data_IF_833114773166
#
_entry.id   IF_833114773166
#
_cell.length_a   1.000
_cell.length_b   1.000
_cell.length_c   1.000
_cell.angle_alpha   90.00
_cell.angle_beta   90.00
_cell.angle_gamma   90.00
#
_symmetry.space_group_name_H-M   'P 1'
#
loop_
_entity.id
_entity.type
_entity.pdbx_description
1 polymer ?
#
# COMPACT_ATOMS: atom_id res chain seq x y z
N UNK A 1 32.44 -37.92 48.98
CA UNK A 1 31.02 -38.06 48.67
C UNK A 1 30.66 -36.67 48.21
N UNK A 2 30.39 -36.64 46.69
CA UNK A 2 29.38 -35.48 46.75
C UNK A 2 28.52 -35.90 45.23
N UNK A 3 27.18 -35.29 46.05
CA UNK A 3 25.99 -35.51 44.92
C UNK A 3 26.01 -34.59 44.06
N UNK A 4 26.36 -34.44 42.84
CA UNK A 4 25.50 -33.23 42.23
C UNK A 4 24.14 -33.69 41.85
N UNK A 5 23.28 -32.61 42.42
CA UNK A 5 22.47 -32.44 42.08
C UNK A 5 22.33 -31.93 40.92
N UNK A 6 21.42 -32.86 39.56
CA UNK A 6 21.11 -32.18 38.22
C UNK A 6 20.58 -31.48 38.13
N UNK A 7 20.50 -30.27 38.43
CA UNK A 7 18.75 -29.33 37.92
C UNK A 7 18.14 -29.50 36.59
N UNK A 8 17.26 -30.05 36.29
CA UNK A 8 16.21 -30.13 35.62
C UNK A 8 16.31 -29.11 34.64
N UNK A 9 16.70 -28.62 33.14
CA UNK A 9 16.16 -26.93 32.72
C UNK A 9 14.23 -27.28 32.52
N UNK A 10 13.82 -25.95 32.91
CA UNK A 10 12.57 -26.14 32.08
C UNK A 10 12.31 -26.19 30.94
N UNK A 11 11.62 -27.29 30.65
CA UNK A 11 11.04 -27.59 29.14
C UNK A 11 9.91 -26.30 28.75
N UNK A 12 10.68 -26.43 27.42
CA UNK A 12 10.35 -25.37 26.81
C UNK A 12 8.89 -25.70 26.48
N UNK A 13 7.44 -23.97 26.70
CA UNK A 13 6.08 -24.42 26.51
C UNK A 13 6.22 -25.00 24.83
N UNK A 14 5.31 -26.25 24.30
CA UNK A 14 5.01 -26.42 23.24
C UNK A 14 4.58 -25.40 22.49
N UNK A 15 5.46 -25.30 20.97
CA UNK A 15 4.27 -24.45 20.12
C UNK A 15 2.96 -24.39 20.08
N UNK A 16 2.02 -23.20 20.34
CA UNK A 16 0.78 -23.27 20.18
C UNK A 16 0.53 -23.74 18.98
N UNK A 17 -0.30 -25.41 18.74
CA UNK A 17 -0.94 -25.49 17.67
C UNK A 17 -1.93 -23.92 16.56
N UNK A 18 -1.15 -23.76 15.64
CA UNK A 18 -1.74 -23.61 14.44
C UNK A 18 -2.69 -24.17 14.24
N UNK A 19 -4.07 -23.63 14.38
CA UNK A 19 -5.08 -24.53 14.50
C UNK A 19 -5.31 -24.38 12.79
N UNK A 20 -5.20 -25.51 11.82
CA UNK A 20 -5.42 -25.70 10.65
C UNK A 20 -7.38 -25.03 10.87
N UNK A 21 -7.11 -23.94 10.45
CA UNK A 21 -8.81 -23.48 9.88
C UNK A 21 -9.38 -24.54 8.77
N UNK A 22 -10.31 -25.51 9.41
CA UNK A 22 -10.66 -26.66 8.57
C UNK A 22 -11.77 -26.03 7.20
N UNK A 23 -11.65 -26.37 6.27
CA UNK A 23 -12.53 -25.72 5.28
C UNK A 23 -13.79 -25.96 5.35
N UNK A 24 -14.30 -25.74 6.57
CA UNK A 24 -16.36 -25.56 6.23
C UNK A 24 -16.95 -25.01 5.56
N UNK A 25 -17.80 -25.57 5.12
CA UNK A 25 -18.78 -25.54 3.58
C UNK A 25 -19.44 -23.79 4.75
N UNK A 26 -18.92 -22.81 3.97
CA UNK A 26 -19.47 -21.39 4.07
C UNK A 26 -20.56 -20.72 3.77
N UNK A 27 -21.44 -21.29 4.50
CA UNK A 27 -22.91 -20.97 4.93
C UNK A 27 -23.18 -20.53 6.22
N UNK A 28 -22.29 -20.00 6.76
CA UNK A 28 -22.22 -19.49 7.54
C UNK A 28 -21.16 -18.37 8.08
N UNK A 29 -21.18 -16.73 7.56
CA UNK A 29 -20.13 -15.91 7.61
C UNK A 29 -20.29 -15.45 8.61
N UNK A 30 -18.61 -15.82 9.56
CA UNK A 30 -18.22 -15.20 10.68
C UNK A 30 -17.53 -14.05 10.68
N UNK A 31 -17.20 -13.29 11.92
CA UNK A 31 -16.36 -12.60 12.03
C UNK A 31 -14.97 -12.50 11.46
N UNK A 32 -13.75 -12.57 11.01
CA UNK A 32 -12.76 -12.60 10.88
C UNK A 32 -12.02 -12.32 12.09
N UNK A 33 -12.52 -10.92 12.99
CA UNK A 33 -11.62 -10.85 13.95
C UNK A 33 -12.24 -11.07 15.38
N UNK A 34 -13.44 -11.55 15.64
CA UNK A 34 -14.06 -12.33 17.03
C UNK A 34 -14.64 -13.45 16.59
N UNK A 35 -14.89 -13.83 15.31
CA UNK A 35 -15.10 -15.26 15.60
C UNK A 35 -17.60 -15.00 15.61
N UNK A 36 -17.99 -14.13 15.60
CA UNK A 36 -19.15 -14.24 15.91
C UNK A 36 -19.83 -14.51 14.49
N UNK A 37 -21.09 -15.37 14.67
CA UNK A 37 -21.38 -15.77 13.31
C UNK A 37 -22.53 -14.47 12.69
N UNK A 38 -22.13 -14.13 11.49
CA UNK A 38 -22.84 -13.16 11.58
C UNK A 38 -24.29 -13.73 10.61
N UNK A 39 -25.63 -12.83 10.92
CA UNK A 39 -26.65 -13.41 10.59
C UNK A 39 -27.08 -13.33 9.02
N UNK A 40 -26.09 -12.46 8.55
CA UNK A 40 -26.31 -12.13 7.20
C UNK A 40 -24.52 -12.32 6.91
N UNK A 41 -24.56 -12.77 5.39
CA UNK A 41 -23.21 -12.50 4.71
C UNK A 41 -23.51 -11.64 3.95
N UNK A 42 -22.46 -10.33 4.32
CA UNK A 42 -22.69 -8.84 4.36
C UNK A 42 -22.18 -9.13 2.61
N UNK A 43 -23.13 -7.62 2.02
CA UNK A 43 -22.72 -7.56 0.12
C UNK A 43 -21.78 -6.65 0.32
N UNK A 44 -21.13 -5.81 1.20
CA UNK A 44 -20.05 -4.74 0.88
C UNK A 44 -19.20 -4.68 2.85
N UNK A 45 -18.21 -3.90 2.90
CA UNK A 45 -17.39 -3.46 4.15
C UNK A 45 -18.79 -3.54 5.11
N UNK A 46 -18.54 -3.21 6.28
CA UNK A 46 -19.56 -3.23 7.45
C UNK A 46 -18.82 -3.65 8.41
N UNK A 47 -19.59 -2.71 9.46
CA UNK A 47 -18.80 -3.42 10.86
C UNK A 47 -19.33 -4.53 11.71
N UNK A 48 -18.59 -5.50 12.30
CA UNK A 48 -19.21 -6.24 12.82
C UNK A 48 -20.00 -5.43 14.30
N UNK A 49 -21.18 -6.42 14.16
CA UNK A 49 -22.25 -6.06 15.43
C UNK A 49 -21.66 -5.96 16.94
N UNK A 50 -20.17 -6.78 16.87
CA UNK A 50 -20.20 -7.19 18.40
C UNK A 50 -18.96 -6.99 18.70
N UNK A 51 -17.57 -6.92 17.90
CA UNK A 51 -16.17 -6.28 18.09
C UNK A 51 -16.21 -4.80 17.59
N UNK A 52 -17.26 -4.25 16.63
CA UNK A 52 -17.18 -3.54 15.63
C UNK A 52 -16.29 -2.66 14.76
N UNK A 53 -15.13 -3.73 14.94
CA UNK A 53 -13.88 -4.00 13.67
C UNK A 53 -14.50 -3.95 12.25
N UNK A 54 -14.01 -2.99 11.40
CA UNK A 54 -14.66 -3.21 9.93
C UNK A 54 -14.20 -4.39 9.38
N UNK A 55 -15.05 -5.24 8.71
CA UNK A 55 -14.96 -6.66 7.86
C UNK A 55 -15.14 -5.89 6.73
N UNK A 56 -14.17 -6.72 5.53
CA UNK A 56 -14.32 -6.41 3.98
C UNK A 56 -15.07 -7.80 3.55
N UNK A 57 -15.62 -7.59 2.59
CA UNK A 57 -15.88 -8.51 1.56
C UNK A 57 -15.13 -8.45 0.08
N UNK A 58 -14.65 -10.22 0.09
CA UNK A 58 -13.66 -9.84 -1.17
C UNK A 58 -14.01 -11.19 -2.10
N UNK A 59 -13.84 -11.12 -3.46
CA UNK A 59 -13.91 -12.85 -4.06
C UNK A 59 -12.85 -13.03 -4.48
N UNK A 60 -12.07 -13.71 -3.70
CA UNK A 60 -10.83 -14.69 -4.28
C UNK A 60 -10.64 -14.88 -6.28
N UNK A 61 -10.31 -14.40 -6.91
CA UNK A 61 -10.06 -15.04 -8.39
C UNK A 61 -9.65 -16.23 -8.23
N UNK A 62 -8.52 -16.32 -7.43
CA UNK A 62 -7.97 -17.88 -7.46
C UNK A 62 -8.65 -19.00 -7.19
N UNK A 63 -9.40 -18.74 -6.48
CA UNK A 63 -10.37 -19.76 -6.34
C UNK A 63 -11.83 -19.70 -6.14
N UNK A 64 -12.02 -18.52 -7.15
CA UNK A 64 -13.73 -17.92 -7.01
C UNK A 64 -14.30 -17.97 -5.78
N UNK A 65 -13.80 -17.80 -4.88
CA UNK A 65 -14.15 -17.81 -3.74
C UNK A 65 -15.13 -16.12 -2.71
N UNK A 66 -16.19 -16.33 -2.42
CA UNK A 66 -16.77 -15.37 -1.50
C UNK A 66 -16.14 -14.87 -0.61
N UNK A 67 -15.80 -14.15 0.60
CA UNK A 67 -14.84 -14.36 1.60
C UNK A 67 -15.33 -13.02 2.79
N UNK A 68 -15.61 -13.00 3.62
CA UNK A 68 -15.84 -12.06 4.51
C UNK A 68 -14.19 -12.17 5.41
N UNK A 69 -13.52 -11.37 5.30
CA UNK A 69 -11.98 -10.96 5.59
C UNK A 69 -11.37 -9.45 6.42
N UNK A 70 -10.73 -9.48 6.82
CA UNK A 70 -9.71 -8.44 7.59
C UNK A 70 -9.42 -7.70 6.72
N UNK A 71 -8.98 -6.23 6.86
CA UNK A 71 -8.75 -5.03 6.07
C UNK A 71 -7.18 -5.58 5.48
N UNK A 72 -6.17 -6.15 6.34
CA UNK A 72 -5.20 -6.57 5.71
C UNK A 72 -5.47 -8.34 5.06
N UNK A 73 -6.13 -8.81 5.14
CA UNK A 73 -6.57 -9.74 4.26
C UNK A 73 -7.20 -9.68 2.90
N UNK A 74 -7.68 -8.23 3.06
CA UNK A 74 -8.42 -7.44 1.53
C UNK A 74 -7.22 -6.81 1.29
N UNK A 75 -6.62 -6.44 0.98
CA UNK A 75 -5.02 -5.64 1.03
C UNK A 75 -4.75 -6.80 0.15
N UNK A 76 -4.22 -7.74 0.84
CA UNK A 76 -3.64 -8.91 0.15
C UNK A 76 -4.16 -10.01 -0.96
N UNK A 77 -5.35 -9.68 -0.99
CA UNK A 77 -6.13 -10.09 -1.70
C UNK A 77 -6.39 -9.31 -3.62
N UNK A 78 -6.45 -8.29 -3.08
CA UNK A 78 -6.15 -6.71 -3.73
C UNK A 78 -5.22 -6.76 -4.82
N UNK A 79 -3.69 -6.91 -4.20
CA UNK A 79 -2.67 -7.23 -4.55
C UNK A 79 -2.66 -8.17 -5.25
N UNK A 80 -2.80 -9.14 -4.99
CA UNK A 80 -2.94 -10.24 -5.61
C UNK A 80 -3.42 -10.43 -6.62
N UNK A 81 -5.02 -10.23 -6.90
CA UNK A 81 -5.76 -9.70 -8.26
C UNK A 81 -4.77 -8.71 -9.10
N UNK A 82 -4.61 -7.77 -8.39
CA UNK A 82 -3.26 -7.30 -9.50
C UNK A 82 -2.23 -7.45 -10.37
N UNK A 83 -1.82 -8.16 -9.15
CA UNK A 83 -0.75 -9.22 -10.14
C UNK A 83 -1.02 -10.22 -11.08
N UNK A 84 -2.04 -10.54 -10.95
CA UNK A 84 -2.85 -11.86 -11.72
C UNK A 84 -3.06 -10.96 -12.93
N UNK A 85 -3.37 -9.55 -12.82
CA UNK A 85 -4.26 -8.74 -13.76
C UNK A 85 -2.70 -8.57 -14.43
N UNK A 86 -1.48 -8.63 -14.40
CA UNK A 86 -0.31 -7.84 -14.71
C UNK A 86 0.20 -9.34 -15.37
N UNK A 87 -0.11 -10.73 -15.25
CA UNK A 87 0.63 -11.96 -15.37
C UNK A 87 1.42 -12.39 -14.22
N UNK A 88 1.49 -12.04 -13.38
CA UNK A 88 2.23 -12.18 -12.24
C UNK A 88 2.39 -12.83 -11.45
N UNK A 89 1.09 -13.22 -10.72
CA UNK A 89 0.30 -13.86 -9.43
C UNK A 89 1.96 -14.73 -8.57
N UNK A 90 2.78 -15.95 -9.61
CA UNK A 90 3.58 -16.48 -9.14
C UNK A 90 4.73 -15.65 -8.63
N UNK A 91 5.09 -14.41 -8.97
CA UNK A 91 6.25 -14.00 -9.01
C UNK A 91 6.00 -13.01 -7.33
N UNK A 92 4.84 -12.57 -7.58
CA UNK A 92 4.17 -11.47 -6.21
C UNK A 92 4.24 -12.64 -5.62
N UNK A 93 3.67 -13.45 -5.21
CA UNK A 93 3.38 -14.67 -4.36
C UNK A 93 5.10 -15.13 -3.99
N UNK A 94 6.21 -15.02 -4.45
CA UNK A 94 7.93 -15.32 -3.99
C UNK A 94 8.33 -14.28 -3.50
N UNK A 95 7.91 -13.24 -4.23
CA UNK A 95 8.25 -11.74 -3.46
C UNK A 95 7.57 -11.17 -1.78
N UNK A 96 6.17 -11.66 -1.80
CA UNK A 96 5.54 -11.50 -0.30
C UNK A 96 6.51 -12.68 0.34
N UNK A 97 6.57 -13.96 0.02
CA UNK A 97 7.46 -15.31 1.36
C UNK A 97 8.51 -14.31 1.45
N UNK A 98 9.41 -14.13 0.55
CA UNK A 98 10.87 -13.55 0.67
C UNK A 98 10.77 -12.38 1.56
N UNK A 99 9.82 -11.45 1.35
CA UNK A 99 10.31 -10.14 2.48
C UNK A 99 9.58 -10.57 3.73
N UNK A 100 8.45 -11.84 3.87
CA UNK A 100 8.45 -12.17 4.88
C UNK A 100 9.09 -12.14 5.72
N UNK A 101 9.93 -13.75 5.65
CA UNK A 101 10.90 -14.07 5.64
C UNK A 101 12.09 -12.88 6.21
N UNK A 102 12.50 -12.04 5.49
CA UNK A 102 13.34 -11.41 5.53
C UNK A 102 12.74 -10.31 7.17
N UNK A 103 11.64 -9.81 6.72
CA UNK A 103 11.52 -9.49 8.19
C UNK A 103 11.13 -9.85 9.57
N UNK A 104 10.71 -11.29 8.95
CA UNK A 104 10.55 -12.15 10.12
C UNK A 104 11.90 -12.15 10.82
N UNK A 105 13.38 -12.14 10.18
CA UNK A 105 14.65 -12.41 10.56
C UNK A 105 14.64 -11.34 11.50
N UNK A 106 14.16 -9.88 10.94
CA UNK A 106 14.54 -8.41 11.34
C UNK A 106 13.86 -8.05 12.62
N UNK A 107 12.65 -8.48 12.39
CA UNK A 107 11.79 -8.01 13.95
C UNK A 107 11.42 -8.89 14.94
N UNK A 108 12.37 -10.63 14.92
CA UNK A 108 11.74 -11.36 15.70
C UNK A 108 10.46 -12.02 16.11
N UNK A 109 9.63 -11.82 14.93
CA UNK A 109 8.63 -11.98 14.97
C UNK A 109 7.36 -11.77 13.97
N UNK A 110 6.53 -12.83 13.55
CA UNK A 110 5.83 -12.90 12.32
C UNK A 110 5.49 -11.36 11.95
N UNK A 111 5.85 -10.56 10.84
CA UNK A 111 5.33 -9.76 10.35
C UNK A 111 4.05 -9.55 10.09
N UNK A 112 3.23 -8.44 10.20
CA UNK A 112 2.32 -7.75 9.36
C UNK A 112 2.27 -7.95 7.99
N UNK A 113 1.10 -7.78 7.76
CA UNK A 113 0.86 -8.19 5.99
C UNK A 113 1.25 -6.64 5.36
N UNK A 114 1.17 -5.79 6.48
CA UNK A 114 0.89 -4.24 5.96
C UNK A 114 2.85 -3.69 6.16
N UNK A 115 3.77 -4.22 6.96
CA UNK A 115 4.77 -4.15 6.80
C UNK A 115 5.53 -4.88 5.78
N UNK A 116 5.08 -6.13 5.49
CA UNK A 116 5.54 -6.68 4.19
C UNK A 116 5.51 -5.50 2.69
N UNK A 117 4.17 -5.40 2.59
CA UNK A 117 3.67 -4.93 1.84
C UNK A 117 4.04 -3.13 1.49
N UNK A 118 4.86 -2.80 2.52
CA UNK A 118 5.39 -1.42 2.81
C UNK A 118 6.86 -1.55 2.29
N UNK A 119 7.16 -2.68 3.14
CA UNK A 119 8.63 -2.89 2.80
C UNK A 119 8.49 -3.38 1.07
N UNK A 120 8.36 -3.90 0.65
CA UNK A 120 7.62 -4.64 -1.32
C UNK A 120 7.92 -3.41 -2.10
N UNK A 121 6.70 -2.02 -1.45
CA UNK A 121 6.35 -0.79 -2.30
C UNK A 121 7.82 0.30 -1.82
N UNK A 122 8.44 0.21 -1.12
CA UNK A 122 10.04 0.86 -0.93
C UNK A 122 10.69 0.56 -1.74
N UNK A 123 10.89 -1.04 -2.47
CA UNK A 123 11.54 -1.65 -2.77
C UNK A 123 11.50 -0.98 -4.54
N UNK A 124 10.04 -1.55 -4.94
CA UNK A 124 9.24 -0.79 -6.07
C UNK A 124 10.04 0.55 -6.36
N UNK A 125 9.92 1.65 -4.85
CA UNK A 125 9.95 2.88 -5.46
C UNK A 125 11.64 3.14 -6.02
N UNK A 126 12.22 2.59 -4.63
CA UNK A 126 13.84 2.53 -5.24
C UNK A 126 14.11 2.05 -7.11
N UNK A 127 13.56 1.17 -7.39
CA UNK A 127 13.97 0.33 -8.65
C UNK A 127 13.21 0.88 -9.71
N UNK A 128 11.94 1.87 -9.93
CA UNK A 128 11.66 2.46 -10.42
C UNK A 128 12.07 3.56 -10.72
N UNK A 129 12.69 4.20 -9.66
CA UNK A 129 13.62 5.46 -9.24
C UNK A 129 14.61 4.91 -10.45
N UNK A 130 15.41 4.27 -9.68
CA UNK A 130 16.28 3.99 -10.76
C UNK A 130 16.59 3.58 -12.43
N UNK A 131 15.32 2.53 -12.50
CA UNK A 131 14.98 2.62 -14.51
C UNK A 131 14.28 3.49 -14.57
N UNK A 132 13.89 4.59 -14.02
CA UNK A 132 13.71 6.08 -14.76
C UNK A 132 11.69 6.13 -15.03
N UNK A 133 11.33 4.95 -14.71
CA UNK A 133 10.05 4.28 -15.05
C UNK A 133 9.41 5.70 -14.48
N UNK A 134 8.96 6.58 -14.63
CA UNK A 134 8.23 7.41 -13.61
C UNK A 134 7.14 7.46 -13.49
N UNK A 135 5.41 6.32 -14.34
CA UNK A 135 4.75 5.87 -14.23
C UNK A 135 4.26 4.73 -13.25
N UNK A 136 5.34 4.05 -13.37
CA UNK A 136 5.15 2.69 -12.17
C UNK A 136 5.62 3.35 -10.73
N UNK A 137 6.71 4.21 -10.61
CA UNK A 137 7.50 5.26 -9.81
C UNK A 137 6.13 5.95 -9.23
N UNK A 138 5.27 6.78 -9.81
CA UNK A 138 3.77 7.22 -9.36
C UNK A 138 3.10 6.52 -9.03
N UNK A 139 3.01 5.36 -9.62
CA UNK A 139 1.88 4.43 -9.10
C UNK A 139 2.30 4.01 -7.58
N UNK A 140 3.28 3.62 -7.38
CA UNK A 140 3.74 3.12 -6.22
C UNK A 140 3.95 3.92 -4.79
N UNK A 141 4.02 5.50 -5.54
CA UNK A 141 3.62 6.68 -4.63
C UNK A 141 2.36 6.72 -4.01
N UNK A 142 1.27 6.81 -4.78
CA UNK A 142 0.05 6.63 -4.86
C UNK A 142 -0.27 5.39 -3.86
N UNK A 143 0.12 4.26 -3.83
CA UNK A 143 -0.31 2.81 -3.02
C UNK A 143 0.29 3.37 -1.76
N UNK A 144 1.37 4.13 -1.42
CA UNK A 144 2.31 4.78 -0.18
C UNK A 144 1.49 5.27 0.49
N UNK A 145 1.38 6.64 -0.19
CA UNK A 145 0.18 7.72 0.23
C UNK A 145 -1.09 6.78 0.91
N UNK A 146 -2.08 5.91 -0.30
CA UNK A 146 -3.12 5.79 0.45
C UNK A 146 -3.06 4.29 1.86
N UNK A 147 -1.77 3.24 2.34
CA UNK A 147 -1.05 2.93 3.56
C UNK A 147 -1.17 3.50 3.91
N UNK A 148 -0.52 4.87 3.81
CA UNK A 148 -0.13 6.16 5.01
C UNK A 148 -1.41 6.26 5.32
N UNK A 149 -2.40 6.92 4.56
CA UNK A 149 -3.76 7.81 4.69
C UNK A 149 -4.42 6.59 5.95
N UNK A 150 -4.77 4.94 5.78
CA UNK A 150 -4.92 4.51 6.35
C UNK A 150 -4.95 3.90 7.59
N UNK A 151 -3.39 4.67 8.13
CA UNK A 151 -2.82 4.33 8.97
C UNK A 151 -3.10 5.43 10.34
N UNK A 152 -3.36 6.15 9.85
CA UNK A 152 -4.03 7.54 10.79
C UNK A 152 -3.74 8.35 11.22
N UNK A 153 -3.77 9.63 11.85
CA UNK A 153 -3.75 11.10 12.00
C UNK A 153 -2.03 11.19 12.00
N UNK A 154 -1.60 9.74 12.48
CA UNK A 154 0.23 10.34 12.83
C UNK A 154 1.13 10.12 11.40
N UNK A 155 0.92 9.72 10.35
CA UNK A 155 1.16 9.41 9.57
C UNK A 155 0.66 10.31 8.22
N UNK A 156 -0.48 11.00 8.42
CA UNK A 156 -0.88 12.53 7.60
C UNK A 156 -0.30 12.84 6.65
N UNK A 157 1.11 13.50 7.72
CA UNK A 157 1.93 14.45 6.87
C UNK A 157 2.73 13.80 6.24
N UNK A 158 2.90 12.57 6.22
CA UNK A 158 3.92 11.42 5.12
C UNK A 158 3.04 11.40 4.44
N UNK A 159 1.77 11.09 4.29
CA UNK A 159 1.25 10.78 3.40
C UNK A 159 0.89 11.80 2.58
N UNK A 160 1.09 13.24 2.84
CA UNK A 160 0.86 14.40 2.00
C UNK A 160 2.08 14.80 1.14
N UNK A 161 3.47 13.97 1.79
CA UNK A 161 4.65 13.99 1.04
C UNK A 161 4.35 13.14 -0.59
N UNK A 162 4.06 12.19 -0.12
CA UNK A 162 3.88 11.28 -1.44
C UNK A 162 2.67 11.66 -2.34
N UNK A 163 1.64 12.47 -1.49
CA UNK A 163 0.99 13.00 -2.61
C UNK A 163 1.68 14.05 -3.35
N UNK A 164 1.97 14.77 -2.85
CA UNK A 164 3.05 16.16 -3.97
C UNK A 164 3.87 14.95 -5.01
N UNK A 165 4.66 14.10 -4.28
CA UNK A 165 5.24 13.62 -5.38
C UNK A 165 4.43 12.87 -6.59
N UNK A 166 3.67 12.34 -6.16
CA UNK A 166 2.50 12.10 -7.15
C UNK A 166 1.92 13.19 -8.15
N UNK A 167 1.74 13.85 -7.37
CA UNK A 167 1.45 15.35 -8.08
C UNK A 167 2.07 16.43 -8.85
N UNK A 168 3.25 15.83 -8.61
CA UNK A 168 4.73 16.59 -9.15
C UNK A 168 4.51 15.93 -10.56
N UNK A 169 4.79 14.74 -10.62
CA UNK A 169 4.87 13.40 -11.58
C UNK A 169 3.44 13.71 -12.34
N UNK A 170 2.18 14.21 -12.23
CA UNK A 170 0.99 13.73 -12.94
C UNK A 170 1.00 15.46 -13.78
N UNK A 171 1.95 16.28 -13.27
CA UNK A 171 2.19 17.73 -13.83
C UNK A 171 3.07 17.34 -15.08
N UNK A 172 4.06 17.07 -14.82
CA UNK A 172 4.72 16.47 -15.55
C UNK A 172 3.96 16.13 -17.40
N UNK A 173 4.57 16.81 -18.56
CA UNK A 173 3.47 16.37 -19.42
C UNK A 173 3.66 14.67 -19.82
N UNK A 174 2.93 14.13 -20.49
CA UNK A 174 3.37 12.84 -20.63
C UNK A 174 4.38 12.57 -21.72
N UNK A 175 4.84 13.29 -22.37
CA UNK A 175 6.08 13.80 -23.41
C UNK A 175 7.38 14.15 -22.72
N UNK A 176 7.36 14.61 -21.73
CA UNK A 176 8.53 14.32 -20.63
C UNK A 176 8.90 12.79 -20.48
N UNK A 177 8.00 11.71 -19.82
CA UNK A 177 7.90 10.18 -19.90
C UNK A 177 8.63 10.14 -21.69
N UNK A 178 8.59 10.35 -22.54
CA UNK A 178 8.39 10.15 -23.74
C UNK A 178 10.74 10.18 -24.25
N UNK A 179 11.48 10.38 -23.26
CA UNK A 179 12.45 10.07 -23.42
C UNK A 179 12.92 8.24 -23.21
N UNK A 180 12.30 7.71 -22.36
CA UNK A 180 12.16 6.57 -22.45
C UNK A 180 11.38 5.53 -24.01
N UNK A 181 10.80 6.55 -24.70
CA UNK A 181 10.44 5.92 -25.67
C UNK A 181 11.59 5.17 -26.63
N UNK A 182 12.56 5.89 -26.52
CA UNK A 182 14.12 5.68 -27.44
C UNK A 182 15.38 4.64 -26.97
N UNK A 183 15.48 4.49 -25.73
CA UNK A 183 16.74 3.52 -25.20
C UNK A 183 16.14 1.90 -25.02
N UNK A 184 14.87 1.55 -25.03
CA UNK A 184 14.80 0.23 -24.85
C UNK A 184 13.27 -0.34 -25.72
N UNK A 185 13.23 -0.22 -26.58
CA UNK A 185 12.43 -0.71 -27.82
C UNK A 185 10.80 -1.14 -27.00
N UNK A 186 10.90 -0.97 -26.02
CA UNK A 186 9.59 -1.01 -25.61
C UNK A 186 8.59 0.11 -25.35
N UNK A 187 8.02 0.25 -26.29
CA UNK A 187 7.16 1.19 -26.67
C UNK A 187 6.05 1.63 -25.20
N UNK A 188 7.17 2.35 -24.42
CA UNK A 188 5.96 2.73 -23.13
C UNK A 188 5.09 3.17 -23.63
N UNK A 189 3.86 2.27 -23.02
CA UNK A 189 2.37 2.53 -23.35
C UNK A 189 2.72 3.97 -22.63
N UNK A 190 2.43 5.19 -23.09
CA UNK A 190 2.38 6.29 -22.02
C UNK A 190 0.86 6.30 -21.08
N UNK A 191 1.93 6.22 -19.77
CA UNK A 191 0.36 6.01 -18.94
C UNK A 191 0.20 7.28 -18.90
N UNK A 192 -0.83 7.85 -19.08
CA UNK A 192 -1.63 9.30 -18.90
C UNK A 192 -2.92 8.60 -18.24
N UNK A 193 -2.97 9.06 -17.15
CA UNK A 193 -4.26 9.02 -16.67
C UNK A 193 -5.13 10.15 -17.47
N UNK A 194 -5.84 10.20 -17.49
CA UNK A 194 -7.00 11.02 -18.47
C UNK A 194 -6.49 12.47 -17.97
N UNK A 195 -5.78 13.54 -18.47
CA UNK A 195 -5.39 14.43 -17.57
C UNK A 195 -6.51 14.96 -16.27
N UNK A 196 -7.42 14.91 -16.65
CA UNK A 196 -8.52 15.71 -16.09
C UNK A 196 -9.41 14.61 -14.81
N UNK A 197 -9.36 13.30 -14.89
CA UNK A 197 -10.09 13.05 -13.73
C UNK A 197 -8.99 12.52 -12.58
N UNK A 198 -7.77 12.48 -13.17
CA UNK A 198 -6.94 12.23 -11.84
C UNK A 198 -6.61 13.60 -10.98
N UNK A 199 -6.49 14.84 -11.77
CA UNK A 199 -6.00 16.02 -11.05
C UNK A 199 -6.88 16.72 -10.15
N UNK A 200 -8.58 16.05 -10.25
CA UNK A 200 -9.73 17.07 -9.23
C UNK A 200 -9.00 16.18 -8.01
N UNK A 201 -9.32 15.40 -8.33
CA UNK A 201 -9.07 14.10 -6.48
C UNK A 201 -8.54 14.39 -6.25
N UNK A 202 -7.20 14.26 -6.80
CA UNK A 202 -5.93 14.62 -5.98
C UNK A 202 -5.67 15.77 -5.61
N UNK A 203 -6.30 16.78 -6.18
CA UNK A 203 -5.70 17.96 -5.59
C UNK A 203 -6.60 18.45 -4.73
N UNK A 204 -7.58 17.86 -4.47
CA UNK A 204 -8.99 17.92 -3.64
C UNK A 204 -9.04 17.46 -2.39
N UNK A 205 -7.88 16.25 -2.29
CA UNK A 205 -7.58 15.64 -1.40
C UNK A 205 -6.26 16.12 -0.89
N UNK A 206 -4.99 16.76 -1.59
CA UNK A 206 -4.21 17.79 -1.33
C UNK A 206 -4.59 18.89 -0.57
N UNK A 207 -5.51 19.75 -1.10
CA UNK A 207 -6.22 21.09 -0.44
C UNK A 207 -6.49 20.94 0.95
N UNK A 208 -8.03 19.21 0.99
CA UNK A 208 -8.72 19.09 2.65
C UNK A 208 -7.59 18.42 3.32
N UNK A 209 -6.32 18.43 3.04
CA UNK A 209 -5.00 17.41 3.79
C UNK A 209 -4.60 18.63 4.17
N UNK A 210 -3.83 19.48 3.65
CA UNK A 210 -3.59 20.85 3.66
C UNK A 210 -4.38 21.57 5.18
N UNK A 211 -5.45 21.07 4.84
CA UNK A 211 -6.40 22.29 5.58
C UNK A 211 -6.46 21.90 7.23
N UNK A 212 -6.28 20.35 7.26
CA UNK A 212 -6.87 19.41 8.24
C UNK A 212 -4.96 19.36 9.09
N UNK A 213 -4.27 19.62 8.37
CA UNK A 213 -2.77 19.98 9.25
C UNK A 213 -2.30 21.45 9.64
N UNK A 214 -3.69 21.71 9.22
CA UNK A 214 -3.06 23.39 9.46
C UNK A 214 -2.28 23.90 8.33
N UNK A 215 -1.72 23.79 7.12
CA UNK A 215 -0.67 23.90 6.41
C UNK A 215 -1.10 25.11 5.57
N UNK A 216 -0.12 26.38 5.76
CA UNK A 216 -0.49 27.39 4.97
C UNK A 216 -0.26 27.38 3.53
N UNK A 217 -0.52 27.78 2.17
CA UNK A 217 -0.08 28.05 1.17
C UNK A 217 1.46 27.73 1.10
N UNK A 218 2.25 29.19 1.88
CA UNK A 218 3.86 28.76 1.50
C UNK A 218 4.24 27.94 2.32
N UNK A 219 3.76 27.16 2.90
CA UNK A 219 4.09 25.90 3.63
C UNK A 219 4.03 24.50 3.11
N UNK A 220 3.44 24.63 2.44
CA UNK A 220 2.57 23.56 0.85
C UNK A 220 3.73 23.75 0.03
N UNK A 221 3.65 25.10 -0.38
CA UNK A 221 5.12 25.41 -1.46
C UNK A 221 6.52 24.91 -0.97
N UNK A 222 6.39 25.01 0.14
CA UNK A 222 8.26 24.69 0.90
C UNK A 222 7.47 23.24 1.19
N UNK A 223 6.91 22.45 1.18
CA UNK A 223 6.75 21.00 1.26
C UNK A 223 7.05 20.28 -0.33
N UNK A 224 6.19 20.86 -1.37
CA UNK A 224 6.43 20.31 -2.98
C UNK A 224 7.98 20.56 -3.25
N UNK A 225 8.60 21.93 -3.04
CA UNK A 225 9.77 21.96 -3.59
C UNK A 225 11.21 20.98 -3.25
N UNK A 226 11.08 20.04 -2.34
CA UNK A 226 11.69 18.92 -2.34
C UNK A 226 11.30 17.69 -3.02
N UNK A 227 10.12 17.64 -3.68
CA UNK A 227 9.71 16.95 -4.69
C UNK A 227 10.35 17.67 -6.07
N UNK A 228 9.97 18.15 -6.03
CA UNK A 228 10.45 19.46 -7.78
C UNK A 228 11.91 19.12 -7.40
N UNK A 229 12.34 19.67 -6.57
CA UNK A 229 14.28 19.30 -6.63
C UNK A 229 14.42 18.02 -7.33
N UNK A 230 14.28 16.73 -6.63
CA UNK A 230 14.47 15.32 -6.64
C UNK A 230 13.97 15.07 -7.94
N UNK A 231 13.05 15.37 -8.67
CA UNK A 231 12.19 14.99 -9.54
C UNK A 231 12.55 15.91 -10.60
N UNK A 232 13.08 17.20 -10.79
CA UNK A 232 13.34 17.84 -12.02
C UNK A 232 14.25 17.69 -12.81
N UNK A 233 15.11 16.96 -12.43
CA UNK A 233 16.46 16.64 -13.10
C UNK A 233 15.92 15.13 -14.39
N UNK A 234 14.71 14.55 -13.97
CA UNK A 234 14.31 13.52 -14.40
C UNK A 234 13.38 13.65 -15.21
N UNK A 235 12.58 14.97 -15.08
CA UNK A 235 10.90 15.45 -15.35
C UNK A 235 11.21 16.77 -15.67
N UNK A 236 10.86 17.32 -16.62
CA UNK A 236 11.06 18.28 -17.04
C UNK A 236 9.35 19.34 -16.84
N UNK A 237 9.78 19.41 -15.53
CA UNK A 237 8.80 20.43 -15.04
C UNK A 237 9.27 21.88 -14.71
N UNK A 238 8.33 23.17 -15.64
CA UNK A 238 8.06 24.47 -15.59
C UNK A 238 7.41 25.02 -14.54
N UNK A 239 6.49 24.22 -14.16
CA UNK A 239 5.44 25.06 -12.62
C UNK A 239 5.44 25.00 -11.77
N UNK A 240 5.88 26.58 -11.26
CA UNK A 240 6.10 26.86 -9.95
C UNK A 240 4.91 26.32 -9.03
N UNK A 241 5.14 25.90 -7.72
CA UNK A 241 3.84 25.50 -6.70
C UNK A 241 2.80 26.48 -6.98
N UNK A 242 3.23 27.61 -6.97
CA UNK A 242 2.46 29.21 -7.14
C UNK A 242 1.36 28.91 -7.70
N UNK A 243 1.93 28.66 -9.16
CA UNK A 243 0.39 28.96 -10.57
C UNK A 243 -0.41 27.51 -10.21
N UNK A 244 -0.19 26.45 -9.08
CA UNK A 244 -0.67 25.42 -9.17
C UNK A 244 -1.66 25.62 -7.84
N UNK A 245 -1.49 26.23 -6.86
CA UNK A 245 -1.99 26.26 -5.37
C UNK A 245 -3.48 26.04 -6.02
N UNK A 246 -3.59 27.73 -6.21
CA UNK A 246 -5.36 27.83 -6.26
C UNK A 246 -6.01 26.73 -7.31
N UNK A 247 -5.31 26.02 -7.92
CA UNK A 247 -6.10 24.63 -8.46
C UNK A 247 -7.11 23.79 -7.50
N UNK A 248 -5.85 23.99 -5.98
CA UNK A 248 -5.89 23.16 -4.95
C UNK A 248 -6.67 23.36 -3.47
N UNK A 249 -7.94 24.63 -4.16
CA UNK A 249 -8.74 25.16 -3.21
C UNK A 249 -9.88 25.14 -3.82
#
# INVERSE_FOLDING_TARGET
MSRFFRRRAPEAPAPAAVARAEVRDQRVAACPYCGVELKKVPGAATRCPDCHQTMYVRTDKRDQTRRVVTGEQADRIDDAHEAMAMGDLAGYDHRVRETTDRLRVRFGHEPAYRDVRWSMLNEDSLMHQAMRNYGLYRNTHWKMMEELDRSGPKRERQALEFALDVFYIDQCEPNNLGGLRDADGLGARAWGPAPELARGSLTEWIGGRCEKLGITPDQAARDYEPAAERLKAALKMPQRWTAIWPQCL
#
